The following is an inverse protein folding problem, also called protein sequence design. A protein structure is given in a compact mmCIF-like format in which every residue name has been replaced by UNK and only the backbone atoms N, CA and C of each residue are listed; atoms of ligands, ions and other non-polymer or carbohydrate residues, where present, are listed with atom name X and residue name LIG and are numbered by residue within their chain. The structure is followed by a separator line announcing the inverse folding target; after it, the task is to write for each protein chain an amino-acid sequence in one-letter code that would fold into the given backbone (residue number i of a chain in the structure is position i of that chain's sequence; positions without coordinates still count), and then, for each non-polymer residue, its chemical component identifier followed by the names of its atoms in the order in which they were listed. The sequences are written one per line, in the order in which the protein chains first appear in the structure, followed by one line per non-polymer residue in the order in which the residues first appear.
data_IF_670083142948
#
_entry.id   IF_670083142948
#
_cell.length_a   1.000
_cell.length_b   1.000
_cell.length_c   1.000
_cell.angle_alpha   90.00
_cell.angle_beta   90.00
_cell.angle_gamma   90.00
#
_symmetry.space_group_name_H-M   'P 1'
#
loop_
_entity.id
_entity.type
_entity.pdbx_description
1 polymer ?
#
# COMPACT_ATOMS: atom_id res chain seq x y z
N UNK A 1 -25.35 12.97 5.40
CA UNK A 1 -24.17 11.79 5.40
C UNK A 1 -22.83 12.68 5.95
N UNK A 2 -22.42 13.16 6.91
CA UNK A 2 -21.32 13.59 7.31
C UNK A 2 -20.13 12.22 7.85
N UNK A 3 -19.05 12.13 7.37
CA UNK A 3 -17.75 11.27 7.10
C UNK A 3 -16.56 12.46 7.50
N UNK A 4 -16.18 11.74 8.94
CA UNK A 4 -14.79 11.50 9.30
C UNK A 4 -13.32 11.03 8.97
N UNK A 5 -12.68 11.67 8.24
CA UNK A 5 -11.52 10.62 8.30
C UNK A 5 -10.44 10.64 8.56
N UNK A 6 -9.75 10.09 9.79
CA UNK A 6 -8.97 10.19 11.27
C UNK A 6 -7.89 9.79 10.54
N UNK A 7 -6.82 11.06 9.98
CA UNK A 7 -5.23 9.91 9.67
C UNK A 7 -4.30 9.81 11.56
N UNK A 8 -3.49 8.86 10.91
CA UNK A 8 -2.39 8.96 12.44
C UNK A 8 -1.71 9.59 12.67
N UNK A 9 -0.94 9.58 14.12
CA UNK A 9 -0.44 10.61 14.63
C UNK A 9 0.87 10.36 13.86
N UNK A 10 1.58 11.67 13.58
CA UNK A 10 2.31 12.42 13.11
C UNK A 10 2.53 12.31 11.65
N UNK A 11 0.96 11.76 10.61
CA UNK A 11 0.80 12.88 9.54
C UNK A 11 0.01 13.97 9.26
N UNK A 12 0.97 14.67 8.70
CA UNK A 12 0.59 16.14 8.46
C UNK A 12 -0.44 16.54 7.46
N UNK A 13 -0.29 15.61 6.41
CA UNK A 13 -1.37 15.61 5.14
C UNK A 13 -0.43 16.76 4.20
N UNK A 14 0.90 16.65 3.94
CA UNK A 14 1.69 17.84 3.46
C UNK A 14 2.45 17.10 2.04
N UNK A 15 1.78 17.80 0.79
CA UNK A 15 2.16 17.43 -0.21
C UNK A 15 3.23 16.85 -0.90
N UNK A 16 4.43 17.67 -0.35
CA UNK A 16 5.88 17.38 -0.73
C UNK A 16 6.39 16.48 0.42
N UNK A 17 5.49 15.95 1.69
CA UNK A 17 6.25 15.01 2.25
C UNK A 17 5.16 13.92 2.71
N UNK A 18 4.59 13.84 2.01
CA UNK A 18 3.16 12.49 2.10
C UNK A 18 3.88 11.22 1.98
N UNK A 19 3.82 10.76 3.01
CA UNK A 19 3.75 8.83 2.74
C UNK A 19 2.94 8.30 2.05
N UNK A 20 3.07 7.14 1.19
CA UNK A 20 2.24 6.23 0.45
C UNK A 20 0.70 6.32 1.23
N UNK A 21 0.82 6.10 2.32
CA UNK A 21 -1.00 6.21 2.69
C UNK A 21 -1.36 7.98 2.92
N UNK A 22 -1.01 8.43 3.27
CA UNK A 22 -1.34 9.88 2.64
C UNK A 22 -1.18 10.25 1.39
N UNK A 23 -0.79 9.95 0.60
CA UNK A 23 -1.21 10.16 -0.89
C UNK A 23 -2.54 8.97 -1.42
N UNK A 24 -2.61 8.28 -0.83
CA UNK A 24 -3.61 7.05 -0.77
C UNK A 24 -5.09 7.65 -0.52
N UNK A 25 -4.64 8.40 0.89
CA UNK A 25 -6.52 9.38 1.51
C UNK A 25 -6.47 10.20 0.90
N UNK A 26 -5.16 11.35 0.18
CA UNK A 26 -5.56 12.23 -0.54
C UNK A 26 -6.19 11.89 -1.86
N UNK A 27 -5.79 11.15 -2.45
CA UNK A 27 -6.33 10.73 -4.03
C UNK A 27 -7.76 10.30 -3.83
N UNK A 28 -7.77 9.40 -2.83
CA UNK A 28 -9.48 8.87 -2.64
C UNK A 28 -10.56 10.00 -2.43
N UNK A 29 -10.00 10.95 -1.57
CA UNK A 29 -10.88 12.18 -1.13
C UNK A 29 -11.08 12.90 -1.95
N UNK A 30 -9.74 13.66 -2.77
CA UNK A 30 -9.99 14.49 -3.76
C UNK A 30 -10.67 14.09 -4.89
N UNK A 31 -10.94 12.75 -5.27
CA UNK A 31 -12.04 11.68 -6.35
C UNK A 31 -13.38 11.22 -5.91
N UNK A 32 -13.29 11.35 -4.96
CA UNK A 32 -15.05 11.10 -4.03
C UNK A 32 -16.10 12.02 -4.38
N UNK A 33 -16.93 11.74 -4.94
CA UNK A 33 -17.78 12.61 -4.96
C UNK A 33 -19.02 12.35 -3.61
N UNK A 34 -17.91 12.42 -2.83
CA UNK A 34 -18.74 12.89 -1.17
C UNK A 34 -17.94 14.17 -0.69
N UNK A 35 -17.00 14.08 -1.57
CA UNK A 35 -15.90 15.15 -0.85
C UNK A 35 -16.44 16.24 0.06
N UNK A 36 -17.16 16.82 -0.27
CA UNK A 36 -17.67 17.61 0.45
C UNK A 36 -18.68 17.24 1.73
N UNK A 37 -18.54 15.53 2.11
CA UNK A 37 -19.05 15.53 3.13
C UNK A 37 -18.38 14.86 4.09
N UNK A 38 -16.93 14.81 3.22
CA UNK A 38 -15.91 14.36 3.53
C UNK A 38 -15.13 15.20 4.77
N UNK A 39 -15.20 15.30 6.16
CA UNK A 39 -13.70 16.12 7.00
C UNK A 39 -12.73 14.89 7.36
N UNK A 40 -11.55 15.34 6.77
CA UNK A 40 -10.18 15.06 7.36
C UNK A 40 -9.47 15.42 8.25
N UNK A 41 -8.79 14.24 9.26
CA UNK A 41 -8.50 15.10 10.99
C UNK A 41 -6.98 14.76 10.58
N UNK A 42 -6.03 15.14 10.59
CA UNK A 42 -4.73 15.27 10.97
C UNK A 42 -4.07 15.96 11.94
N UNK A 43 -2.44 15.84 11.88
CA UNK A 43 -1.53 17.04 12.48
C UNK A 43 -1.63 18.26 11.93
N UNK A 44 -1.00 19.31 12.80
CA UNK A 44 -1.31 20.58 12.36
C UNK A 44 0.29 20.58 11.68
N UNK A 45 0.57 21.63 10.44
CA UNK A 45 1.61 21.70 9.99
C UNK A 45 1.44 20.96 8.28
N UNK A 46 0.34 21.15 8.05
CA UNK A 46 -0.17 20.59 6.74
C UNK A 46 -0.36 22.29 6.16
N UNK A 47 -0.11 22.01 4.60
CA UNK A 47 -1.13 23.43 3.77
C UNK A 47 -2.52 23.34 3.72
N UNK A 48 -3.11 24.15 3.47
CA UNK A 48 -4.40 23.93 3.12
C UNK A 48 -4.51 23.70 2.26
N UNK A 49 -5.90 22.41 1.90
CA UNK A 49 -6.13 21.64 0.63
C UNK A 49 -7.20 22.64 -0.02
N UNK A 50 -7.42 23.32 -0.99
CA UNK A 50 -8.58 24.59 -1.19
C UNK A 50 -9.49 23.44 -1.51
N UNK A 51 -9.62 21.97 -1.79
CA UNK A 51 -10.68 21.08 -2.30
C UNK A 51 -11.64 20.25 -1.36
N UNK A 52 -10.77 20.12 0.06
CA UNK A 52 -11.18 19.50 1.54
C UNK A 52 -11.02 20.09 2.63
N UNK A 53 -12.39 19.62 3.28
CA UNK A 53 -12.70 20.26 4.53
C UNK A 53 -11.48 19.60 5.57
N UNK A 54 -10.77 20.12 6.14
CA UNK A 54 -9.49 19.68 6.86
C UNK A 54 -9.37 20.64 8.38
N UNK A 55 -9.29 19.59 9.36
CA UNK A 55 -9.50 20.03 10.43
C UNK A 55 -8.44 19.52 11.23
N UNK A 56 -7.61 20.46 11.91
CA UNK A 56 -6.09 19.72 12.59
C UNK A 56 -5.61 19.65 14.12
N UNK A 57 -5.24 18.76 14.65
CA UNK A 57 -4.74 19.06 16.00
C UNK A 57 -3.28 19.12 15.81
N UNK A 58 -2.94 19.86 17.19
CA UNK A 58 -1.71 20.02 17.22
C UNK A 58 -0.36 19.14 17.03
N UNK A 59 0.60 19.43 16.56
CA UNK A 59 1.55 18.26 16.24
C UNK A 59 2.25 18.01 17.34
N UNK A 60 3.11 17.09 17.45
CA UNK A 60 3.86 16.30 18.54
C UNK A 60 2.99 16.02 19.67
N UNK A 61 1.35 15.84 19.93
CA UNK A 61 0.83 15.32 20.90
C UNK A 61 1.13 13.63 21.08
N UNK A 62 1.35 13.69 22.43
CA UNK A 62 1.35 12.08 22.68
C UNK A 62 -0.08 11.26 22.37
N UNK A 63 -0.29 9.90 22.55
CA UNK A 63 -1.29 9.49 21.65
C UNK A 63 -2.81 9.66 22.66
N UNK A 64 -2.80 9.84 23.97
CA UNK A 64 -3.51 10.11 24.99
C UNK A 64 -4.26 11.91 24.43
N UNK A 65 -3.44 12.48 24.58
CA UNK A 65 -3.72 13.95 24.04
C UNK A 65 -4.44 14.20 22.85
N UNK A 66 -3.21 13.73 21.84
CA UNK A 66 -3.83 13.72 20.36
C UNK A 66 -5.47 13.04 20.41
N UNK A 67 -5.98 11.74 21.17
CA UNK A 67 -6.94 10.98 21.02
C UNK A 67 -8.06 12.33 21.78
N UNK A 68 -7.79 12.49 22.51
CA UNK A 68 -9.00 13.46 23.63
C UNK A 68 -9.24 15.07 22.23
N UNK A 69 -7.60 15.48 21.75
CA UNK A 69 -8.24 16.55 20.76
C UNK A 69 -8.98 16.33 19.60
N UNK A 70 -8.91 14.86 18.78
CA UNK A 70 -9.61 14.37 17.64
C UNK A 70 -10.91 13.96 18.17
N UNK A 71 -11.14 13.79 19.88
CA UNK A 71 -12.98 13.15 20.05
C UNK A 71 -13.42 14.70 20.38
N UNK A 72 -12.76 15.66 20.84
CA UNK A 72 -13.57 17.23 20.93
C UNK A 72 -13.73 17.52 19.44
N UNK A 73 -12.78 17.42 17.95
CA UNK A 73 -13.54 17.25 16.51
C UNK A 73 -14.75 16.65 16.60
N UNK A 74 -14.76 15.41 16.50
CA UNK A 74 -15.91 14.58 16.11
C UNK A 74 -16.97 14.77 17.29
N UNK A 75 -16.97 14.79 18.09
CA UNK A 75 -18.03 15.91 18.99
C UNK A 75 -18.74 16.93 18.63
N UNK A 76 -17.80 17.98 18.27
CA UNK A 76 -18.37 19.13 17.11
C UNK A 76 -18.89 18.40 15.70
N UNK A 77 -18.35 17.66 15.32
CA UNK A 77 -18.51 16.89 13.91
C UNK A 77 -19.90 16.56 14.23
N UNK A 78 -20.22 15.71 15.22
CA UNK A 78 -21.23 14.34 15.42
C UNK A 78 -21.23 13.78 13.93
N UNK A 79 -20.45 13.19 12.99
CA UNK A 79 -20.44 12.35 12.07
C UNK A 79 -20.95 11.51 11.92
N UNK A 80 -21.60 10.64 10.97
CA UNK A 80 -21.98 9.37 10.46
C UNK A 80 -21.21 8.48 10.59
N UNK A 81 -20.10 8.61 9.75
CA UNK A 81 -18.84 7.72 9.74
C UNK A 81 -17.81 8.17 10.51
N UNK A 82 -17.28 7.50 11.08
CA UNK A 82 -15.73 7.43 10.93
C UNK A 82 -14.51 6.36 11.00
N UNK A 83 -14.06 6.86 9.81
CA UNK A 83 -12.48 6.23 9.11
C UNK A 83 -11.15 6.37 9.38
N UNK A 84 -10.68 5.26 10.40
CA UNK A 84 -9.50 5.45 11.03
C UNK A 84 -8.65 4.64 9.98
N UNK A 85 -7.45 5.30 9.66
CA UNK A 85 -6.45 4.80 8.92
C UNK A 85 -4.86 4.28 9.99
N UNK A 86 -4.63 3.14 9.71
CA UNK A 86 -3.93 2.43 10.52
C UNK A 86 -4.26 2.66 12.12
N UNK A 87 -3.14 2.59 12.88
CA UNK A 87 -3.25 2.59 14.56
C UNK A 87 -4.30 2.55 15.65
N UNK A 88 -4.62 0.83 15.14
CA UNK A 88 -5.82 0.25 16.14
C UNK A 88 -6.30 0.30 17.39
N UNK A 89 -4.67 0.74 18.31
CA UNK A 89 -5.10 0.77 19.33
C UNK A 89 -5.75 2.29 19.53
N UNK A 90 -5.22 3.59 19.38
CA UNK A 90 -6.04 4.80 19.31
C UNK A 90 -7.44 4.79 18.04
N UNK A 91 -7.52 4.11 17.30
CA UNK A 91 -9.05 4.25 16.47
C UNK A 91 -10.10 3.15 17.74
N UNK A 92 -9.83 2.26 18.33
CA UNK A 92 -10.15 1.63 18.87
C UNK A 92 -10.90 2.52 20.45
N UNK A 93 -9.94 3.29 20.87
CA UNK A 93 -10.19 3.90 21.90
C UNK A 93 -11.33 5.50 21.68
N UNK A 94 -10.85 5.65 20.23
CA UNK A 94 -11.91 6.97 19.78
C UNK A 94 -13.55 6.17 19.54
N UNK A 95 -13.28 5.13 18.76
CA UNK A 95 -14.54 4.16 18.87
C UNK A 95 -15.35 3.67 19.47
N UNK A 96 -14.86 3.78 20.87
CA UNK A 96 -15.60 3.55 21.95
C UNK A 96 -16.14 4.90 22.71
N UNK A 97 -15.76 5.95 22.27
CA UNK A 97 -16.24 6.90 22.68
C UNK A 97 -17.95 7.86 22.10
N UNK A 98 -17.68 7.39 20.44
CA UNK A 98 -18.70 7.77 19.79
C UNK A 98 -19.40 6.54 19.49
N UNK A 99 -20.27 5.45 20.45
CA UNK A 99 -21.05 4.52 19.56
C UNK A 99 -21.95 4.52 19.07
N UNK A 100 -22.69 5.72 18.61
CA UNK A 100 -23.88 6.07 17.64
C UNK A 100 -23.06 6.23 16.24
N UNK A 101 -21.67 6.70 15.89
CA UNK A 101 -21.27 6.38 14.60
C UNK A 101 -21.04 5.10 13.83
N UNK A 102 -21.00 5.03 12.88
CA UNK A 102 -20.33 3.77 12.17
C UNK A 102 -18.91 3.94 12.00
N UNK A 103 -18.05 2.82 12.61
CA UNK A 103 -16.81 2.86 12.49
C UNK A 103 -15.86 2.08 11.74
N UNK A 104 -15.33 2.67 10.73
CA UNK A 104 -14.28 2.13 9.72
C UNK A 104 -12.51 2.03 10.17
N UNK A 105 -12.00 0.91 10.12
CA UNK A 105 -10.59 0.66 10.17
C UNK A 105 -10.17 -0.05 8.50
N UNK A 106 -9.51 1.46 7.88
CA UNK A 106 -8.80 1.25 7.21
C UNK A 106 -7.24 0.68 7.14
N UNK A 107 -6.70 -0.22 6.35
CA UNK A 107 -5.25 -0.88 7.36
C UNK A 107 -4.92 -0.99 5.29
N UNK A 108 -3.82 0.04 5.52
CA UNK A 108 -2.81 0.16 4.44
C UNK A 108 -1.60 -1.06 4.51
N UNK A 109 -1.43 -1.80 5.35
CA UNK A 109 -0.84 -2.56 5.82
C UNK A 109 -0.88 -3.49 6.60
N UNK A 110 -0.73 -4.85 6.36
CA UNK A 110 -0.76 -6.39 6.77
C UNK A 110 -0.84 -5.88 8.49
N UNK A 111 -1.94 -6.85 9.09
CA UNK A 111 -1.89 -6.58 10.47
C UNK A 111 -1.23 -8.05 11.09
N UNK A 112 -0.20 -7.24 11.50
CA UNK A 112 0.56 -9.21 12.15
C UNK A 112 -0.24 -9.97 12.90
N UNK A 113 0.25 -11.49 12.74
CA UNK A 113 -0.40 -12.40 13.82
C UNK A 113 -0.14 -12.14 14.83
N UNK A 114 -1.05 -12.07 15.57
CA UNK A 114 -0.53 -12.17 17.72
C UNK A 114 0.67 -13.07 17.74
N UNK A 115 1.13 -12.91 18.56
CA UNK A 115 2.54 -13.50 19.41
C UNK A 115 1.96 -14.33 20.32
N UNK A 116 1.24 -14.42 21.03
CA UNK A 116 0.56 -15.11 21.92
C UNK A 116 -1.00 -15.05 22.63
N UNK A 117 -1.85 -16.19 22.91
CA UNK A 117 -3.24 -15.57 23.15
C UNK A 117 -3.74 -14.45 23.66
N UNK A 118 -3.00 -13.88 24.24
CA UNK A 118 -3.32 -12.50 25.49
C UNK A 118 -3.52 -11.06 24.37
N UNK A 119 -2.55 -11.49 23.56
CA UNK A 119 -2.36 -10.08 22.73
C UNK A 119 -3.35 -10.21 21.60
N UNK A 120 -3.61 -11.69 20.68
CA UNK A 120 -4.92 -11.97 20.38
C UNK A 120 -6.22 -11.79 20.71
N UNK A 121 -6.47 -11.52 22.24
CA UNK A 121 -7.44 -11.47 22.34
C UNK A 121 -7.61 -9.88 22.56
N UNK A 122 -6.65 -9.33 22.76
CA UNK A 122 -6.90 -7.88 22.92
C UNK A 122 -6.71 -7.38 21.54
N UNK A 123 -6.53 -8.02 20.55
CA UNK A 123 -6.48 -6.97 19.43
C UNK A 123 -7.91 -7.76 18.76
N UNK A 124 -8.38 -9.31 19.16
CA UNK A 124 -10.14 -9.29 18.96
C UNK A 124 -10.76 -8.29 19.22
N UNK A 125 -10.83 -7.66 20.53
CA UNK A 125 -11.67 -7.05 21.25
C UNK A 125 -11.50 -5.21 20.70
N UNK A 126 -10.23 -5.27 20.40
CA UNK A 126 -10.03 -4.09 19.46
C UNK A 126 -10.51 -3.53 18.17
N UNK A 127 -10.55 -4.74 17.36
CA UNK A 127 -10.88 -5.06 15.92
C UNK A 127 -12.54 -5.15 16.02
N UNK A 128 -13.25 -5.90 17.32
CA UNK A 128 -14.78 -6.09 17.10
C UNK A 128 -15.19 -4.78 17.67
N UNK A 129 -14.53 -3.64 17.75
CA UNK A 129 -15.04 -2.28 17.73
C UNK A 129 -15.76 -1.62 16.48
N UNK A 130 -14.96 -2.14 15.93
CA UNK A 130 -15.43 -1.57 13.90
C UNK A 130 -16.45 -2.47 13.30
N UNK A 131 -16.94 -1.27 12.92
CA UNK A 131 -18.03 -1.93 12.04
C UNK A 131 -17.76 -2.78 10.60
N UNK A 132 -16.43 -2.30 10.11
CA UNK A 132 -16.01 -2.58 8.67
C UNK A 132 -14.23 -1.86 8.77
N UNK A 133 -13.98 -3.40 8.63
CA UNK A 133 -12.41 -3.67 8.27
C UNK A 133 -12.00 -3.37 6.65
N UNK A 134 -11.60 -3.22 6.56
CA UNK A 134 -11.21 -2.10 4.92
C UNK A 134 -9.87 -2.27 5.01
N UNK A 135 -9.12 -3.40 3.67
CA UNK A 135 -8.12 -3.61 3.15
C UNK A 135 -7.34 -3.28 2.07
N UNK A 136 -6.30 -2.68 1.68
CA UNK A 136 -5.85 -2.60 0.26
C UNK A 136 -5.92 -3.48 -0.95
N UNK A 137 -6.06 -4.52 -0.20
CA UNK A 137 -5.85 -5.92 -1.57
C UNK A 137 -7.19 -6.78 -0.80
N UNK A 138 -7.76 -7.59 -1.52
CA UNK A 138 -8.32 -9.04 -1.35
C UNK A 138 -7.38 -10.06 -0.51
N UNK A 139 -6.35 -10.55 -1.22
CA UNK A 139 -4.98 -11.04 -0.99
C UNK A 139 -4.54 -10.65 0.95
N UNK A 140 -4.80 -9.42 1.28
CA UNK A 140 -4.60 -8.51 3.05
C UNK A 140 -5.75 -9.28 3.76
N UNK A 141 -6.83 -9.02 3.23
CA UNK A 141 -8.11 -9.18 3.58
C UNK A 141 -8.79 -10.86 3.88
N UNK A 142 -8.39 -11.60 2.57
CA UNK A 142 -8.54 -13.28 3.18
C UNK A 142 -7.25 -13.29 4.15
N UNK A 143 -6.15 -12.76 4.11
CA UNK A 143 -5.78 -13.37 5.40
C UNK A 143 -5.44 -12.61 6.47
N UNK A 144 -6.09 -11.40 6.86
CA UNK A 144 -6.78 -11.18 7.71
C UNK A 144 -8.19 -12.34 8.39
N UNK A 145 -9.01 -12.62 7.42
CA UNK A 145 -10.18 -13.32 7.98
C UNK A 145 -10.07 -14.52 7.92
N UNK A 146 -8.49 -15.26 7.43
CA UNK A 146 -8.28 -16.62 8.16
C UNK A 146 -7.86 -16.20 9.41
N UNK A 147 -7.08 -15.25 9.48
CA UNK A 147 -6.22 -15.40 11.13
C UNK A 147 -7.53 -15.07 12.12
N UNK A 148 -8.61 -14.45 11.66
CA UNK A 148 -9.87 -13.61 12.48
C UNK A 148 -11.19 -13.82 11.95
N UNK A 149 -11.67 -15.32 11.79
CA UNK A 149 -12.58 -16.06 11.23
C UNK A 149 -13.71 -15.02 11.61
N UNK A 150 -13.88 -14.74 12.69
CA UNK A 150 -15.41 -14.03 13.70
C UNK A 150 -15.74 -12.99 12.73
N UNK A 151 -14.49 -12.34 12.50
CA UNK A 151 -14.51 -10.97 11.99
C UNK A 151 -14.66 -10.90 10.32
N UNK A 152 -14.41 -12.36 9.72
CA UNK A 152 -14.42 -12.27 8.48
C UNK A 152 -16.08 -11.40 7.57
N UNK A 153 -16.61 -11.65 8.00
CA UNK A 153 -17.76 -10.99 7.69
C UNK A 153 -17.84 -9.17 7.53
N UNK A 154 -16.72 -8.79 8.26
CA UNK A 154 -16.61 -7.06 8.36
C UNK A 154 -15.34 -6.69 7.38
N UNK A 155 -14.77 -7.78 6.43
CA UNK A 155 -13.62 -7.58 5.99
C UNK A 155 -14.09 -6.62 4.65
N UNK A 156 -14.05 -5.89 4.25
CA UNK A 156 -14.22 -5.27 2.98
C UNK A 156 -12.41 -5.16 2.08
N UNK A 157 -12.42 -5.01 1.28
CA UNK A 157 -11.12 -4.47 0.02
C UNK A 157 -11.21 -3.17 -0.55
N UNK A 158 -10.31 -2.34 -0.31
CA UNK A 158 -10.61 -0.94 -1.64
C UNK A 158 -9.18 -1.09 -1.99
N UNK A 159 -8.60 -1.33 -3.58
CA UNK A 159 -7.18 -1.46 -3.46
C UNK A 159 -7.01 0.49 -3.51
N UNK A 160 -5.77 0.20 -3.79
CA UNK A 160 -4.90 1.69 -3.21
C UNK A 160 -5.07 2.37 -5.31
N UNK A 161 -5.81 3.89 -5.12
CA UNK A 161 -5.38 4.59 -6.48
C UNK A 161 -3.81 4.29 -6.91
N UNK A 162 -3.99 4.87 -7.73
CA UNK A 162 -2.52 5.92 -8.70
C UNK A 162 -2.89 6.98 -9.28
N UNK A 163 -2.12 7.90 -9.59
CA UNK A 163 -2.43 8.97 -10.36
C UNK A 163 -1.35 8.56 -11.81
N UNK A 164 -2.52 8.05 -12.35
CA UNK A 164 -1.91 7.48 -13.76
C UNK A 164 -0.90 9.05 -14.99
N UNK A 165 -2.13 9.71 -14.86
CA UNK A 165 -1.45 10.81 -15.36
C UNK A 165 -0.05 11.83 -14.80
N UNK A 166 0.02 11.31 -13.60
CA UNK A 166 1.41 11.88 -13.06
C UNK A 166 2.35 10.46 -13.33
N UNK A 167 2.35 9.63 -13.39
CA UNK A 167 3.33 8.51 -14.05
C UNK A 167 3.54 8.44 -15.22
N UNK A 168 2.58 9.08 -16.10
CA UNK A 168 2.15 8.16 -17.37
C UNK A 168 3.56 9.28 -18.34
N UNK A 169 4.21 7.64 -19.28
CA UNK A 169 5.04 7.95 -20.39
C UNK A 169 4.34 6.75 -21.48
N UNK A 170 5.13 7.26 -22.95
CA UNK A 170 4.47 6.16 -23.69
C UNK A 170 5.47 4.85 -23.59
N UNK A 171 4.80 3.58 -23.65
CA UNK A 171 5.35 2.23 -23.31
C UNK A 171 6.59 2.24 -24.92
N UNK A 172 6.34 3.06 -25.87
CA UNK A 172 6.92 3.08 -27.35
C UNK A 172 8.59 3.44 -27.22
N UNK A 173 8.80 4.55 -26.28
CA UNK A 173 9.76 5.34 -26.10
C UNK A 173 10.29 5.13 -25.01
N UNK A 174 11.17 4.07 -24.31
CA UNK A 174 12.10 3.79 -23.64
C UNK A 174 13.61 3.59 -23.19
N UNK A 175 14.48 4.22 -22.67
CA UNK A 175 15.60 3.31 -22.54
C UNK A 175 15.73 1.97 -22.12
N UNK A 176 16.73 1.40 -22.63
CA UNK A 176 17.41 0.22 -22.30
C UNK A 176 17.85 0.39 -20.65
N UNK A 177 16.53 0.42 -19.46
CA UNK A 177 16.52 0.55 -18.37
C UNK A 177 16.01 -0.39 -17.41
N UNK A 178 16.51 -1.16 -16.83
CA UNK A 178 15.74 -2.08 -15.72
C UNK A 178 16.19 -1.65 -14.28
N UNK A 179 14.91 -1.33 -13.35
CA UNK A 179 14.54 -0.26 -12.37
C UNK A 179 14.24 -1.40 -11.23
N UNK A 180 14.55 -1.25 -10.09
CA UNK A 180 14.01 -2.02 -8.88
C UNK A 180 13.68 -0.32 -8.41
N UNK A 181 12.87 -0.35 -7.51
CA UNK A 181 12.17 1.39 -6.44
C UNK A 181 11.40 0.01 -5.24
N UNK A 182 12.37 0.78 -4.27
CA UNK A 182 11.70 -0.21 -3.24
C UNK A 182 12.46 0.17 -1.93
N UNK A 183 12.08 0.10 -0.68
CA UNK A 183 13.34 -0.01 0.28
C UNK A 183 14.75 -0.95 0.51
N UNK A 184 15.84 -0.22 0.40
CA UNK A 184 17.14 -0.81 0.38
C UNK A 184 17.07 -2.28 1.75
N UNK A 185 16.20 -2.98 1.59
CA UNK A 185 16.25 -4.37 2.28
C UNK A 185 15.80 -5.81 1.78
N UNK A 186 15.96 -6.71 2.61
CA UNK A 186 15.89 -8.11 2.37
C UNK A 186 14.59 -8.00 1.74
N UNK A 187 13.63 -8.12 2.50
CA UNK A 187 11.94 -8.26 2.52
C UNK A 187 11.87 -7.60 0.91
N UNK A 188 12.18 -6.58 0.46
CA UNK A 188 11.63 -5.92 -0.80
C UNK A 188 12.72 -7.01 -1.89
N UNK A 189 13.56 -7.65 -1.88
CA UNK A 189 14.56 -8.58 -2.63
C UNK A 189 15.70 -7.81 -3.37
N UNK A 190 16.29 -6.87 -2.75
CA UNK A 190 17.39 -5.75 -3.24
C UNK A 190 18.44 -7.04 -3.41
N UNK A 191 19.34 -7.68 -2.77
CA UNK A 191 19.93 -8.83 -2.75
C UNK A 191 20.10 -9.57 -4.32
N UNK A 192 18.58 -9.81 -4.21
CA UNK A 192 18.19 -10.79 -5.92
C UNK A 192 18.05 -9.77 -7.15
N UNK A 193 18.05 -8.71 -6.91
CA UNK A 193 17.78 -8.05 -8.20
C UNK A 193 18.96 -7.35 -8.27
N UNK A 194 20.22 -6.96 -7.44
CA UNK A 194 21.42 -7.08 -7.13
C UNK A 194 22.24 -7.91 -8.27
N UNK A 195 21.93 -9.02 -7.79
CA UNK A 195 23.01 -10.69 -8.82
C UNK A 195 22.39 -10.40 -9.98
N UNK A 196 20.73 -10.93 -10.04
CA UNK A 196 19.93 -10.91 -11.57
C UNK A 196 20.36 -9.87 -12.69
N UNK A 197 20.73 -8.83 -12.08
CA UNK A 197 20.66 -7.21 -12.68
C UNK A 197 22.41 -7.60 -13.28
N UNK A 198 23.16 -7.92 -12.62
CA UNK A 198 24.53 -7.84 -12.63
C UNK A 198 24.71 -8.99 -13.65
N UNK A 199 24.30 -10.09 -13.57
CA UNK A 199 24.11 -11.05 -14.41
C UNK A 199 23.59 -10.75 -15.93
N UNK A 200 22.72 -10.14 -15.95
CA UNK A 200 22.06 -9.35 -17.18
C UNK A 200 22.80 -8.27 -17.79
N UNK A 201 23.87 -7.91 -17.52
CA UNK A 201 24.61 -6.21 -17.40
C UNK A 201 26.10 -7.02 -18.01
N UNK A 202 26.40 -8.12 -17.82
CA UNK A 202 27.25 -8.73 -18.27
C UNK A 202 26.52 -9.45 -19.80
N UNK A 203 25.76 -9.78 -20.02
CA UNK A 203 25.20 -10.25 -20.78
C UNK A 203 24.73 -9.50 -22.37
N UNK A 204 24.40 -8.45 -21.68
CA UNK A 204 23.56 -7.06 -22.15
C UNK A 204 24.95 -5.77 -22.30
N UNK A 205 25.27 -5.44 -22.79
CA UNK A 205 26.09 -4.30 -22.94
C UNK A 205 25.47 -2.90 -23.30
N UNK A 206 24.57 -3.16 -23.78
CA UNK A 206 23.90 -1.86 -23.98
C UNK A 206 22.62 -1.85 -23.44
N UNK A 207 22.52 -2.41 -21.84
CA UNK A 207 21.94 -2.02 -20.87
C UNK A 207 22.27 -1.75 -19.67
N UNK A 208 21.22 -0.83 -18.58
CA UNK A 208 21.57 -0.19 -17.59
C UNK A 208 21.02 -0.59 -16.77
N UNK A 209 21.15 -0.13 -15.44
CA UNK A 209 20.07 -0.83 -14.43
C UNK A 209 20.11 0.92 -13.61
N UNK A 210 18.83 1.01 -12.83
CA UNK A 210 18.68 1.93 -11.69
C UNK A 210 17.90 1.27 -10.76
N UNK A 211 18.25 2.04 -9.63
CA UNK A 211 17.95 1.49 -8.00
C UNK A 211 17.31 2.68 -7.24
N UNK A 212 16.29 2.77 -7.54
CA UNK A 212 15.58 4.01 -6.33
C UNK A 212 15.52 3.62 -5.16
N UNK A 213 16.24 3.69 -3.90
CA UNK A 213 16.51 2.81 -2.63
C UNK A 213 16.17 3.62 -1.81
N UNK A 214 14.80 3.42 -1.27
CA UNK A 214 14.07 4.41 0.15
C UNK A 214 14.15 3.41 1.45
N UNK A 215 14.78 4.63 2.36
CA UNK A 215 14.56 4.57 4.11
C UNK A 215 16.49 3.85 4.07
N UNK A 216 17.45 4.22 2.80
CA UNK A 216 18.35 3.65 3.00
C UNK A 216 19.42 4.01 4.14
N UNK A 217 18.99 5.48 4.98
CA UNK A 217 19.76 5.65 6.22
C UNK A 217 19.42 4.08 7.81
N UNK A 218 17.99 3.76 7.37
CA UNK A 218 17.63 2.66 8.30
C UNK A 218 18.61 1.59 7.49
N UNK A 219 18.87 0.93 6.59
CA UNK A 219 18.93 -0.09 6.27
C UNK A 219 20.40 -0.50 4.80
N UNK A 220 21.52 0.82 5.40
CA UNK A 220 22.49 0.85 4.52
C UNK A 220 23.57 0.09 4.86
N UNK A 221 23.60 -0.75 6.26
CA UNK A 221 24.76 -1.19 6.60
C UNK A 221 24.47 -3.34 6.00
N UNK A 222 23.05 -3.29 5.46
CA UNK A 222 23.38 -4.54 4.93
C UNK A 222 22.69 -4.21 3.39
N UNK A 223 22.63 -3.45 3.16
CA UNK A 223 22.44 -2.67 1.83
C UNK A 223 23.47 -2.57 0.92
N UNK A 224 24.48 -1.74 1.30
CA UNK A 224 25.92 -1.13 0.58
C UNK A 224 26.70 -2.35 0.20
N UNK A 225 26.99 -3.80 0.99
CA UNK A 225 27.83 -4.40 0.67
C UNK A 225 27.17 -4.99 -1.07
N UNK A 226 25.82 -4.95 -1.40
CA UNK A 226 25.36 -5.54 -2.21
C UNK A 226 25.27 -4.61 -3.42
N UNK A 227 25.12 -3.37 -3.39
CA UNK A 227 24.83 -2.38 -4.35
C UNK A 227 26.43 -2.35 -4.78
N UNK A 228 27.33 -2.25 -3.94
CA UNK A 228 28.76 -2.09 -4.23
C UNK A 228 29.10 -2.84 -5.22
N UNK A 229 28.42 -4.54 -5.32
CA UNK A 229 28.85 -5.58 -6.34
C UNK A 229 28.76 -4.45 -7.48
N UNK A 230 27.74 -4.48 -7.59
CA UNK A 230 27.22 -3.26 -9.24
C UNK A 230 28.36 -2.48 -9.42
N UNK A 231 29.40 -2.05 -8.80
CA UNK A 231 30.64 -0.54 -8.99
C UNK A 231 31.24 -0.85 -9.97
N UNK A 232 31.26 -2.52 -10.49
CA UNK A 232 31.68 -2.66 -11.42
C UNK A 232 31.47 -2.17 -12.99
N UNK A 233 30.09 -2.38 -13.20
CA UNK A 233 29.14 -1.22 -14.36
C UNK A 233 29.30 0.37 -14.21
N UNK A 234 30.42 0.90 -13.11
CA UNK A 234 30.55 2.19 -13.62
C UNK A 234 28.87 3.56 -13.82
N UNK A 235 28.94 4.06 -14.77
CA UNK A 235 27.83 4.74 -15.36
C UNK A 235 26.54 3.56 -15.77
N UNK A 236 26.98 2.43 -16.30
CA UNK A 236 25.39 1.69 -16.93
C UNK A 236 24.56 1.57 -15.54
N UNK A 237 25.08 1.65 -13.90
CA UNK A 237 24.26 2.02 -12.77
C UNK A 237 23.86 2.76 -12.20
N UNK A 238 22.88 3.28 -12.20
CA UNK A 238 22.34 4.22 -11.35
C UNK A 238 21.89 4.04 -10.02
N UNK A 239 22.17 4.90 -9.06
CA UNK A 239 21.61 4.20 -7.79
C UNK A 239 21.39 5.59 -7.04
N UNK A 240 20.38 5.50 -6.60
CA UNK A 240 19.44 7.07 -5.85
C UNK A 240 18.99 6.31 -4.51
N UNK A 241 20.07 6.79 -3.44
CA UNK A 241 19.80 6.83 -1.63
C UNK A 241 18.72 7.92 -1.42
N UNK A 242 17.44 7.18 -1.09
CA UNK A 242 16.75 8.40 -0.25
C UNK A 242 16.04 8.98 -1.44
N UNK A 243 15.69 8.69 -2.68
CA UNK A 243 15.21 9.45 -3.58
C UNK A 243 13.62 10.73 -3.34
N UNK A 244 13.71 11.62 -3.47
CA UNK A 244 12.12 12.05 -4.03
C UNK A 244 11.42 10.95 -4.60
N UNK A 245 10.19 11.56 -4.67
CA UNK A 245 9.03 10.90 -5.60
C UNK A 245 9.56 11.30 -7.03
N UNK A 246 9.89 12.47 -6.65
CA UNK A 246 9.89 13.14 -8.12
C UNK A 246 10.62 12.32 -9.05
N UNK A 247 12.12 12.05 -8.64
CA UNK A 247 13.21 11.27 -9.12
C UNK A 247 13.17 10.06 -9.20
N UNK A 248 11.70 9.42 -8.19
CA UNK A 248 11.52 8.24 -8.89
C UNK A 248 10.72 8.49 -9.75
N UNK A 249 9.62 8.82 -9.95
CA UNK A 249 8.96 9.22 -11.07
C UNK A 249 9.30 9.51 -12.29
N UNK A 250 10.76 10.52 -12.09
CA UNK A 250 11.58 10.56 -13.38
C UNK A 250 12.66 9.66 -13.83
N UNK A 251 12.88 8.49 -12.96
CA UNK A 251 13.81 7.65 -13.82
C UNK A 251 12.62 6.03 -14.17
N UNK A 252 11.38 6.21 -13.41
CA UNK A 252 10.49 5.05 -13.75
C UNK A 252 10.16 5.42 -14.76
N UNK A 253 9.50 6.58 -15.37
CA UNK A 253 9.09 6.92 -16.68
C UNK A 253 10.42 6.58 -18.00
N UNK A 254 11.20 6.24 -17.51
CA UNK A 254 12.52 5.77 -18.18
C UNK A 254 12.41 4.73 -18.65
N UNK A 255 12.16 3.81 -17.81
CA UNK A 255 12.56 2.22 -17.62
C UNK A 255 11.79 1.31 -18.53
N UNK A 256 12.11 0.74 -19.18
CA UNK A 256 11.88 -0.59 -20.13
C UNK A 256 10.97 -1.31 -19.09
N UNK A 257 11.71 -2.11 -18.36
CA UNK A 257 11.58 -3.29 -17.51
C UNK A 257 12.29 -2.58 -15.86
N UNK A 258 10.56 -2.72 -15.64
CA UNK A 258 10.64 -2.49 -13.74
C UNK A 258 10.86 -3.81 -13.12
N UNK A 259 10.71 -3.87 -11.79
CA UNK A 259 11.04 -5.42 -10.98
C UNK A 259 10.69 -5.04 -9.35
N UNK A 260 9.87 -6.04 -9.33
CA UNK A 260 9.75 -5.92 -7.73
C UNK A 260 9.26 -7.18 -7.03
N UNK A 261 10.70 -7.65 -6.57
CA UNK A 261 10.69 -9.06 -6.55
C UNK A 261 10.88 -9.49 -4.82
N UNK A 262 9.67 -9.07 -4.23
CA UNK A 262 9.62 -8.97 -2.75
C UNK A 262 9.40 -10.21 -2.47
N UNK A 263 10.21 -10.65 -1.49
CA UNK A 263 9.74 -12.16 -0.69
C UNK A 263 8.68 -11.92 0.14
N UNK A 264 8.49 -10.91 0.96
CA UNK A 264 7.20 -11.26 1.68
C UNK A 264 6.26 -10.66 1.07
N UNK A 265 4.82 -11.28 1.58
CA UNK A 265 3.38 -10.95 0.95
C UNK A 265 3.23 -9.31 0.82
N UNK A 266 2.71 -8.75 0.07
CA UNK A 266 2.82 -7.05 -0.19
C UNK A 266 1.61 -6.42 0.39
N UNK A 267 1.30 -5.75 1.02
CA UNK A 267 -0.66 -5.46 1.17
C UNK A 267 -0.94 -5.49 -0.13
N UNK A 268 -0.30 -4.22 -1.02
CA UNK A 268 -0.68 -3.98 -2.61
C UNK A 268 0.32 -4.33 -3.28
N UNK A 269 1.31 -3.24 -3.02
CA UNK A 269 2.73 -2.87 -4.14
C UNK A 269 2.42 -1.75 -4.88
N UNK A 270 2.88 -0.12 -4.31
CA UNK A 270 2.53 0.95 -4.99
C UNK A 270 3.51 0.90 -6.43
N UNK A 271 4.93 0.10 -5.94
CA UNK A 271 5.76 0.42 -6.90
C UNK A 271 5.50 -0.78 -8.12
N UNK A 272 4.98 -1.40 -8.14
CA UNK A 272 4.21 -2.26 -9.19
C UNK A 272 3.04 -1.18 -9.88
N UNK A 273 2.22 -0.69 -9.44
CA UNK A 273 1.46 -0.10 -9.84
C UNK A 273 2.14 1.30 -10.58
N UNK A 274 3.09 2.18 -9.76
CA UNK A 274 3.95 3.09 -10.57
C UNK A 274 4.31 2.52 -11.52
N UNK A 275 5.22 1.11 -11.85
CA UNK A 275 5.56 0.58 -13.07
C UNK A 275 4.54 0.54 -14.34
N UNK A 276 3.53 -0.12 -14.02
CA UNK A 276 2.63 -0.05 -14.70
C UNK A 276 2.21 1.53 -15.57
N UNK A 277 1.88 2.60 -14.42
CA UNK A 277 0.92 3.64 -15.12
C UNK A 277 2.68 4.36 -15.99
N UNK A 278 3.30 4.08 -15.09
CA UNK A 278 4.90 4.50 -16.60
C UNK A 278 5.11 3.76 -17.67
N UNK A 279 4.24 2.49 -18.13
CA UNK A 279 4.42 2.16 -19.12
C UNK A 279 5.82 1.20 -19.23
N UNK A 280 6.05 0.80 -18.08
CA UNK A 280 6.99 -0.46 -18.37
C UNK A 280 6.66 -2.12 -17.94
N UNK A 281 7.43 -2.86 -18.58
CA UNK A 281 7.18 -4.21 -18.36
C UNK A 281 7.36 -4.54 -16.73
N UNK A 282 6.55 -5.26 -16.09
CA UNK A 282 6.66 -5.79 -15.22
C UNK A 282 6.93 -7.26 -14.76
N UNK A 283 8.29 -7.25 -14.16
CA UNK A 283 8.30 -8.28 -13.49
C UNK A 283 8.47 -8.50 -11.92
N UNK A 284 7.23 -9.28 -11.46
CA UNK A 284 6.98 -9.34 -10.16
C UNK A 284 6.93 -10.78 -9.24
N UNK A 285 7.53 -10.72 -7.86
CA UNK A 285 6.93 -12.22 -7.19
C UNK A 285 5.49 -12.42 -7.01
N UNK A 286 4.52 -11.73 -7.41
CA UNK A 286 3.40 -11.70 -7.15
C UNK A 286 2.66 -12.10 -5.64
N UNK A 287 3.66 -11.77 -4.67
CA UNK A 287 3.04 -12.07 -3.26
C UNK A 287 2.63 -11.32 -2.85
N UNK A 288 1.45 -11.69 -2.26
CA UNK A 288 -0.02 -11.10 -1.64
C UNK A 288 -0.01 -9.81 -2.61
N UNK A 289 -0.69 -8.97 -2.47
CA UNK A 289 -1.28 -7.79 -2.96
C UNK A 289 -0.61 -7.74 -4.61
N UNK A 290 0.60 -8.16 -4.69
CA UNK A 290 1.24 -7.82 -5.76
C UNK A 290 0.63 -8.37 -7.51
N UNK A 291 -0.12 -9.49 -6.90
CA UNK A 291 -0.87 -9.99 -7.74
C UNK A 291 -2.05 -9.61 -8.39
N UNK A 292 -2.78 -9.02 -7.18
CA UNK A 292 -3.93 -7.66 -7.67
C UNK A 292 -3.13 -6.29 -8.58
N UNK A 293 -2.32 -6.03 -7.80
CA UNK A 293 -1.98 -5.14 -8.54
C UNK A 293 -1.37 -5.11 -9.80
N UNK A 294 -1.36 -6.32 -10.67
CA UNK A 294 -1.07 -6.31 -11.78
C UNK A 294 -1.61 -7.34 -12.57
N UNK A 295 -2.63 -7.97 -12.00
CA UNK A 295 -3.19 -8.95 -12.70
C UNK A 295 -2.68 -10.29 -13.56
N UNK A 296 -2.88 -10.24 -14.82
CA UNK A 296 -2.24 -11.32 -15.57
C UNK A 296 -1.02 -9.94 -16.39
N UNK A 297 -0.86 -9.35 -16.13
CA UNK A 297 0.14 -7.92 -16.77
C UNK A 297 1.85 -7.72 -16.36
N UNK A 298 2.10 -8.87 -15.75
CA UNK A 298 3.47 -9.00 -15.49
C UNK A 298 3.96 -10.12 -15.56
N UNK A 299 4.91 -10.16 -15.93
CA UNK A 299 5.97 -11.89 -15.42
C UNK A 299 6.21 -12.12 -14.05
N UNK A 300 5.65 -13.00 -13.65
CA UNK A 300 5.80 -13.64 -12.33
C UNK A 300 6.70 -14.46 -11.92
N UNK A 301 7.63 -14.24 -10.96
CA UNK A 301 8.75 -15.39 -11.04
C UNK A 301 9.20 -15.70 -9.69
N UNK A 302 9.82 -17.12 -8.89
CA UNK A 302 10.01 -17.37 -7.69
C UNK A 302 11.01 -16.70 -7.07
N UNK A 303 11.41 -16.23 -6.23
CA UNK A 303 12.35 -15.35 -5.17
C UNK A 303 12.85 -16.38 -3.90
N UNK A 304 13.12 -16.79 -4.52
CA UNK A 304 13.91 -18.18 -3.68
C UNK A 304 15.44 -17.66 -3.68
N UNK A 305 16.04 -17.54 -5.26
CA UNK A 305 17.22 -17.15 -5.83
C UNK A 305 17.21 -16.46 -6.73
N UNK A 306 17.98 -15.93 -7.56
CA UNK A 306 18.59 -14.88 -8.32
C UNK A 306 17.76 -15.82 -9.88
N UNK A 307 18.16 -16.80 -10.11
CA UNK A 307 17.95 -17.30 -11.23
C UNK A 307 16.80 -16.88 -12.60
N UNK A 308 15.72 -17.55 -11.80
CA UNK A 308 14.57 -17.13 -12.52
C UNK A 308 13.96 -16.04 -12.54
N UNK A 309 14.89 -14.64 -11.46
CA UNK A 309 14.59 -13.56 -12.17
C UNK A 309 15.28 -13.16 -12.96
N UNK A 310 16.84 -13.41 -13.13
CA UNK A 310 17.58 -13.56 -14.62
C UNK A 310 17.21 -13.85 -15.23
N UNK A 311 16.40 -14.77 -15.53
CA UNK A 311 15.92 -15.60 -17.02
C UNK A 311 15.10 -14.47 -16.95
N UNK A 312 13.97 -14.00 -16.45
CA UNK A 312 12.53 -13.20 -16.93
C UNK A 312 13.39 -11.86 -17.26
N UNK A 313 14.21 -10.81 -16.78
CA UNK A 313 15.00 -10.14 -16.91
C UNK A 313 15.82 -10.59 -18.90
N UNK A 314 16.49 -11.44 -18.55
CA UNK A 314 16.97 -11.64 -20.10
C UNK A 314 15.59 -11.72 -21.28
N UNK A 315 15.03 -12.87 -20.68
CA UNK A 315 13.57 -12.97 -21.73
C UNK A 315 13.25 -11.36 -22.11
N UNK A 316 12.70 -10.38 -21.41
CA UNK A 316 12.14 -9.26 -21.84
C UNK A 316 13.25 -8.41 -22.10
N UNK A 317 14.68 -8.67 -21.97
CA UNK A 317 15.94 -7.78 -22.71
C UNK A 317 15.78 -8.22 -24.38
N UNK A 318 15.38 -9.66 -24.56
CA UNK A 318 16.03 -10.36 -25.48
C UNK A 318 14.05 -10.19 -26.67
N UNK A 319 13.24 -9.83 -26.22
CA UNK A 319 12.26 -9.96 -26.63
C UNK A 319 11.46 -8.35 -26.78
N UNK A 320 12.00 -7.62 -27.54
CA UNK A 320 10.92 -6.41 -27.82
C UNK A 320 9.76 -6.41 -27.67
N UNK A 321 9.34 -7.30 -28.58
CA UNK A 321 7.98 -7.72 -28.57
C UNK A 321 7.06 -7.96 -27.55
N UNK A 322 7.32 -8.95 -26.99
CA UNK A 322 7.09 -9.22 -25.47
C UNK A 322 6.74 -8.09 -24.21
N UNK A 323 8.21 -7.64 -24.04
CA UNK A 323 8.30 -6.03 -23.42
C UNK A 323 7.31 -5.44 -23.69
N UNK A 324 7.09 -5.24 -25.27
CA UNK A 324 6.10 -3.70 -25.48
C UNK A 324 4.38 -4.48 -25.32
N UNK A 325 4.00 -5.36 -25.39
CA UNK A 325 2.82 -5.78 -25.25
C UNK A 325 2.87 -5.69 -23.74
N UNK A 326 3.12 -6.12 -22.69
CA UNK A 326 3.03 -6.50 -21.09
C UNK A 326 3.23 -5.23 -20.95
N UNK A 327 4.07 -4.03 -21.25
CA UNK A 327 4.12 -2.85 -20.71
C UNK A 327 2.86 -2.21 -21.37
N UNK A 328 2.32 -2.25 -22.25
CA UNK A 328 1.10 -1.18 -23.24
C UNK A 328 -0.04 -1.78 -22.16
N UNK A 329 -0.14 -3.55 -22.02
CA UNK A 329 -1.59 -3.95 -20.96
C UNK A 329 -1.73 -3.95 -19.77
N UNK A 330 -0.12 -3.84 -19.13
CA UNK A 330 -0.05 -3.05 -17.75
C UNK A 330 -0.68 -1.98 -17.77
N UNK A 331 -0.61 -0.74 -18.50
CA UNK A 331 -0.74 0.21 -18.52
C UNK A 331 -2.39 0.69 -18.60
N UNK A 332 -2.76 0.07 -19.87
CA UNK A 332 -4.17 0.03 -20.14
C UNK A 332 -4.64 -0.61 -18.27
N UNK A 333 -4.24 -2.09 -18.02
CA UNK A 333 -5.01 -2.42 -16.86
C UNK A 333 -5.07 -1.59 -15.63
N UNK A 334 -3.89 -0.63 -15.56
CA UNK A 334 -3.87 0.11 -14.32
C UNK A 334 -4.90 1.00 -14.17
N UNK A 335 -4.94 2.00 -15.49
CA UNK A 335 -5.38 2.97 -15.68
C UNK A 335 -7.35 2.86 -15.48
N UNK A 336 -7.66 1.34 -15.62
CA UNK A 336 -8.86 0.81 -16.11
C UNK A 336 -9.37 0.66 -14.62
N UNK A 337 -8.07 -0.07 -13.88
CA UNK A 337 -8.29 -0.63 -12.57
C UNK A 337 -8.21 0.20 -11.54
N UNK A 338 -7.40 0.65 -11.39
CA UNK A 338 -6.51 1.69 -10.41
C UNK A 338 -6.87 3.02 -10.85
N UNK A 339 -7.53 3.54 -11.75
CA UNK A 339 -7.84 5.01 -11.39
C UNK A 339 -8.38 5.58 -10.28
N UNK A 340 -7.99 6.67 -9.87
CA UNK A 340 -8.43 7.48 -8.73
C UNK A 340 -10.10 7.24 -8.58
N UNK A 341 -10.45 7.60 -9.92
CA UNK A 341 -12.14 7.77 -9.97
C UNK A 341 -12.60 6.42 -9.38
N UNK A 342 -12.29 5.05 -10.83
CA UNK A 342 -12.75 4.16 -9.85
C UNK A 342 -12.96 3.75 -8.79
N UNK A 343 -11.28 3.46 -8.07
CA UNK A 343 -11.16 3.55 -6.62
C UNK A 343 -12.06 4.34 -5.50
N UNK A 344 -12.20 5.70 -6.09
CA UNK A 344 -12.64 6.52 -5.10
C UNK A 344 -14.61 5.69 -5.37
N UNK A 345 -14.94 5.58 -6.35
CA UNK A 345 -16.33 4.96 -6.51
C UNK A 345 -16.69 4.07 -5.93
N UNK A 346 -15.55 2.89 -5.94
CA UNK A 346 -15.75 1.53 -4.69
C UNK A 346 -15.86 2.25 -3.58
N UNK A 347 -14.64 3.21 -2.51
CA UNK A 347 -15.27 3.53 -1.48
C UNK A 347 -16.51 4.28 -1.49
N UNK A 348 -16.42 5.23 -2.39
CA UNK A 348 -17.94 5.58 -2.35
C UNK A 348 -19.97 4.84 -1.79
N UNK A 349 -19.26 3.97 -2.41
CA UNK A 349 -19.98 2.96 -2.57
C UNK A 349 -20.15 1.80 -1.01
N UNK A 350 -19.23 1.72 -0.42
CA UNK A 350 -19.20 1.19 0.61
C UNK A 350 -19.30 2.44 1.66
N UNK A 351 -19.55 3.39 1.62
CA UNK A 351 -19.52 4.30 2.87
C UNK A 351 -21.06 4.54 2.45
N UNK A 352 -21.79 4.37 1.52
CA UNK A 352 -22.95 4.72 1.30
C UNK A 352 -24.11 3.82 1.58
N UNK A 353 -23.21 2.03 1.68
CA UNK A 353 -23.76 1.04 2.09
C UNK A 353 -23.63 0.90 3.83
N UNK A 354 -23.00 1.48 3.88
CA UNK A 354 -22.83 1.59 5.69
C UNK A 354 -23.57 2.56 5.99
N UNK A 355 -24.38 3.53 5.39
CA UNK A 355 -24.55 5.28 6.46
C UNK A 355 -26.78 4.06 6.11
N UNK A 356 -26.91 3.30 5.15
CA UNK A 356 -28.11 2.30 5.39
C UNK A 356 -28.53 1.84 6.12
N UNK A 357 -27.54 1.45 6.89
CA UNK A 357 -27.55 0.40 7.92
C UNK A 357 -28.50 0.90 9.46
N UNK A 358 -29.16 0.28 9.50
CA UNK A 358 -30.27 0.77 10.52
C UNK A 358 -29.56 1.06 11.79
N UNK A 359 -30.16 1.90 13.15
CA UNK A 359 -28.96 1.66 14.48
C UNK A 359 -29.56 0.33 15.25
N UNK A 360 -30.32 -0.28 14.64
CA UNK A 360 -31.01 -1.78 15.52
C UNK A 360 -30.35 -2.36 14.90
N UNK A 361 -29.58 -2.68 13.81
CA UNK A 361 -28.74 -3.84 13.36
C UNK A 361 -27.42 -3.51 13.53
N UNK A 362 -27.08 -2.47 14.60
CA UNK A 362 -25.63 -2.12 14.94
C UNK A 362 -25.47 -2.75 16.05
N UNK A 363 -26.40 -2.73 16.88
CA UNK A 363 -26.26 -2.78 18.63
C UNK A 363 -26.21 -4.21 18.59
N UNK A 364 -26.85 -4.91 17.81
CA UNK A 364 -26.90 -6.77 17.66
C UNK A 364 -25.46 -6.83 17.00
N UNK A 365 -24.88 -6.88 16.22
CA UNK A 365 -23.67 -7.01 16.14
C UNK A 365 -22.92 -6.82 17.06
N UNK A 366 -22.73 -5.70 17.92
CA UNK A 366 -21.69 -5.92 18.60
C UNK A 366 -22.02 -6.49 20.22
N UNK A 367 -23.19 -6.95 20.33
CA UNK A 367 -23.59 -7.36 21.82
C UNK A 367 -23.08 -8.90 21.65
N UNK A 368 -22.66 -9.39 20.72
CA UNK A 368 -22.35 -10.39 20.80
C UNK A 368 -20.87 -11.13 20.60
N UNK A 369 -20.10 -11.24 21.76
CA UNK A 369 -18.92 -12.03 22.15
C UNK A 369 -18.95 -12.74 22.92
N UNK A 370 -18.87 -14.36 22.22
CA UNK A 370 -18.46 -15.59 23.21
C UNK A 370 -16.97 -15.29 23.69
N UNK A 371 -16.54 -15.85 24.25
CA UNK A 371 -15.70 -16.20 25.40
C UNK A 371 -14.72 -17.57 24.56
N UNK A 372 -13.88 -17.78 23.81
CA UNK A 372 -12.99 -18.26 23.02
C UNK A 372 -12.15 -18.01 22.43
N UNK A 373 -10.78 -19.05 22.73
CA UNK A 373 -9.76 -18.84 22.19
C UNK A 373 -9.71 -18.78 20.83
N UNK A 374 -8.29 -18.59 19.96
CA UNK A 374 -8.28 -18.57 18.79
C UNK A 374 -7.35 -20.14 18.49
N UNK A 375 -8.30 -20.83 17.44
CA UNK A 375 -7.68 -22.44 17.51
C UNK A 375 -6.03 -21.78 16.64
N UNK A 376 -4.77 -22.80 17.80
CA UNK A 376 -3.52 -22.46 16.87
C UNK A 376 -3.64 -23.13 15.80
N UNK A 377 -3.36 -22.58 14.82
CA UNK A 377 -3.32 -23.09 13.22
C UNK A 377 -1.91 -24.29 13.35
N UNK A 378 -2.80 -24.92 12.54
CA UNK A 378 -1.60 -26.29 12.31
C UNK A 378 -0.59 -25.40 11.04
N UNK A 379 0.78 -25.71 11.32
CA UNK A 379 1.42 -25.54 10.60
C UNK A 379 1.46 -26.26 9.50
N UNK A 380 1.27 -25.40 8.24
CA UNK A 380 1.35 -26.67 7.29
C UNK A 380 2.98 -27.33 7.30
N UNK A 381 2.73 -28.72 7.33
CA UNK A 381 3.90 -29.96 6.70
C UNK A 381 4.31 -29.41 6.06
N UNK A 382 5.03 -29.26 5.34
CA UNK A 382 6.34 -28.77 4.33
C UNK A 382 6.33 -31.00 4.01
N UNK A 383 5.68 -30.97 2.66
CA UNK A 383 5.91 -32.52 2.17
C UNK A 383 6.88 -31.96 1.02
N UNK A 384 7.99 -32.68 1.19
CA UNK A 384 8.83 -33.39 -0.01
C UNK A 384 8.89 -32.29 -1.39
#
# INVERSE_FOLDING_TARGET
MRIAVVLPRGCSYCPDKANSMETVVRTLSAHSRLSRSVTLICDAGAAPCADLNMLTVPAGLGRKARNEAVAAILKALSPDIVEYHQQLKAASELARQFPNATHVLYRHTRIKPAKNPIEAFRYGRRLARFDRLVFVSQAAGQEFAADYPRLAGRVSSVCNPIDVEAWRASPDVRENLILFSGRAMRDKGLDLFCTALAETLDRHPDWRGALMLGDWEKHQDWAEPRVRALDRFGDRVEIYKSASLAEVRAVTRRAAIAVTPSRVREALGLAALEAHAAGAALISSGRGGLGEASGEHAVYVKVEDAGPLTAAMNRLVEDPAERLALARSGQDFVERVHSPVARAAELDALREALSDRSPSSRSAAKARWPWFLPRQGAQPRLQG
#
